data_IF_862233050145
#
_entry.id   IF_862233050145
#
_cell.length_a   1.000
_cell.length_b   1.000
_cell.length_c   1.000
_cell.angle_alpha   90.00
_cell.angle_beta   90.00
_cell.angle_gamma   90.00
#
_symmetry.space_group_name_H-M   'P 1'
#
loop_
_entity.id
_entity.type
_entity.pdbx_description
1 polymer ?
#
# COMPACT_ATOMS: atom_id res chain seq x y z
N UNK A 1 -15.12 6.56 -12.71
CA UNK A 1 -13.74 7.12 -11.80
C UNK A 1 -13.67 6.18 -10.36
N UNK A 2 -12.37 5.71 -9.93
CA UNK A 2 -12.39 4.71 -8.86
C UNK A 2 -11.75 5.97 -8.05
N UNK A 3 -12.33 5.40 -6.62
CA UNK A 3 -12.51 6.10 -5.77
C UNK A 3 -11.01 6.99 -5.17
N UNK A 4 -9.92 6.39 -5.96
CA UNK A 4 -8.36 6.69 -5.61
C UNK A 4 -8.00 7.77 -6.14
N UNK A 5 -8.66 7.96 -7.37
CA UNK A 5 -8.14 8.93 -8.28
C UNK A 5 -8.49 10.24 -7.92
N UNK A 6 -9.44 10.42 -7.21
CA UNK A 6 -10.32 11.78 -5.83
C UNK A 6 -9.60 11.78 -4.71
N UNK A 7 -8.41 10.92 -4.47
CA UNK A 7 -7.42 11.47 -3.00
C UNK A 7 -6.78 12.18 -2.83
N UNK A 8 -6.11 12.62 -3.99
CA UNK A 8 -4.93 14.05 -4.15
C UNK A 8 -3.72 13.41 -3.97
N UNK A 9 -3.45 12.12 -3.78
CA UNK A 9 -2.04 11.36 -3.12
C UNK A 9 -1.52 11.33 -4.56
N UNK A 10 -0.76 11.99 -5.05
CA UNK A 10 0.07 11.79 -6.16
C UNK A 10 1.33 10.84 -5.95
N UNK A 11 1.68 10.05 -6.62
CA UNK A 11 2.38 8.95 -6.47
C UNK A 11 1.67 7.55 -5.78
N UNK A 12 0.96 7.26 -5.81
CA UNK A 12 -0.13 6.51 -5.52
C UNK A 12 0.16 5.34 -6.61
N UNK A 13 1.17 4.03 -6.47
CA UNK A 13 0.67 2.75 -6.93
C UNK A 13 0.25 1.87 -5.81
N UNK A 14 -0.60 1.45 -6.85
CA UNK A 14 -1.55 0.00 -6.11
C UNK A 14 -1.01 -0.97 -7.01
N UNK A 15 -0.46 -1.98 -6.57
CA UNK A 15 -0.21 -3.36 -6.90
C UNK A 15 -1.48 -4.38 -6.35
N UNK A 16 -2.01 -5.36 -7.14
CA UNK A 16 -2.79 -6.33 -6.97
C UNK A 16 -2.20 -7.66 -6.78
N UNK A 17 -3.00 -8.55 -6.53
CA UNK A 17 -2.70 -9.90 -6.96
C UNK A 17 -3.19 -9.96 -8.39
N UNK A 18 -2.61 -11.79 -8.66
CA UNK A 18 -3.76 -12.16 -9.68
C UNK A 18 -5.17 -12.47 -9.89
N UNK A 19 -5.85 -12.46 -8.62
CA UNK A 19 -7.17 -12.35 -8.34
C UNK A 19 -8.12 -11.21 -7.81
N UNK A 20 -6.87 -9.70 -8.06
CA UNK A 20 -7.25 -8.31 -8.32
C UNK A 20 -7.78 -8.20 -6.90
N UNK A 21 -7.04 -9.22 -5.68
CA UNK A 21 -7.06 -8.43 -4.21
C UNK A 21 -5.96 -7.03 -4.09
N UNK A 22 -5.92 -6.43 -3.07
CA UNK A 22 -4.80 -5.63 -2.97
C UNK A 22 -3.35 -6.49 -2.36
N UNK A 23 -2.30 -6.03 -2.81
CA UNK A 23 -1.09 -6.75 -2.27
C UNK A 23 -0.86 -6.24 -0.93
N UNK A 24 -0.16 -7.54 -0.27
CA UNK A 24 0.08 -7.45 1.15
C UNK A 24 0.71 -6.13 1.52
N UNK A 25 1.97 -5.22 0.63
CA UNK A 25 2.25 -3.98 1.32
C UNK A 25 1.22 -3.10 0.57
N UNK A 26 1.12 -2.17 1.00
CA UNK A 26 0.55 -0.46 0.52
C UNK A 26 1.68 0.69 1.03
N UNK A 27 1.52 1.36 0.09
CA UNK A 27 2.56 2.54 0.52
C UNK A 27 1.30 3.88 -0.20
N UNK A 28 1.67 4.71 0.69
CA UNK A 28 1.13 6.08 0.67
C UNK A 28 2.49 7.23 0.71
N UNK A 29 2.45 7.97 -0.22
CA UNK A 29 3.36 8.37 -0.80
C UNK A 29 4.65 8.01 -0.60
N UNK A 30 5.79 8.66 0.45
CA UNK A 30 7.25 7.77 0.41
C UNK A 30 6.99 6.54 2.11
N UNK A 31 5.33 6.02 2.70
CA UNK A 31 5.51 5.67 3.32
C UNK A 31 4.90 4.50 3.18
N UNK A 32 5.38 3.18 3.78
CA UNK A 32 5.06 1.74 3.26
C UNK A 32 4.39 1.20 4.38
N UNK A 33 3.64 0.13 4.35
CA UNK A 33 2.93 -0.51 5.69
C UNK A 33 1.98 -2.09 5.37
N UNK A 34 2.19 -2.64 6.24
CA UNK A 34 1.39 -3.76 5.96
C UNK A 34 0.05 -3.70 5.20
N UNK A 35 -1.09 -3.99 4.75
CA UNK A 35 -2.28 -4.27 4.77
C UNK A 35 -2.88 -5.56 4.27
N UNK A 36 -4.29 -5.64 4.54
CA UNK A 36 -5.29 -6.68 4.53
C UNK A 36 -5.50 -7.19 2.86
N UNK A 37 -6.67 -7.72 2.32
CA UNK A 37 -6.71 -7.91 1.24
C UNK A 37 -7.93 -6.79 0.57
N UNK A 38 -8.42 -5.74 1.34
CA UNK A 38 -9.59 -4.78 1.02
C UNK A 38 -8.68 -3.49 0.74
N UNK A 39 -6.70 -3.52 1.26
CA UNK A 39 -6.18 -2.31 1.58
C UNK A 39 -5.85 -1.52 2.92
N UNK A 40 -6.74 -2.13 3.76
CA UNK A 40 -6.69 -1.43 5.09
C UNK A 40 -5.39 -1.87 5.68
N UNK A 41 -4.46 -0.56 6.37
CA UNK A 41 -3.25 -1.24 7.08
C UNK A 41 -3.55 -1.88 8.14
N UNK A 42 -2.71 -3.07 8.17
CA UNK A 42 -2.94 -3.90 9.59
C UNK A 42 -1.00 -3.78 10.16
N UNK A 43 -1.56 -3.75 11.48
CA UNK A 43 -0.51 -3.00 12.41
C UNK A 43 0.34 -2.28 12.52
N UNK A 44 1.01 -1.74 13.27
CA UNK A 44 1.63 -0.25 13.64
C UNK A 44 2.68 -0.22 12.49
N UNK A 45 3.58 -1.56 11.89
CA UNK A 45 4.92 -1.08 11.70
C UNK A 45 4.88 -0.28 10.02
N UNK A 46 5.90 0.93 10.06
CA UNK A 46 5.51 1.93 8.65
C UNK A 46 7.43 1.80 8.72
N UNK A 47 7.90 1.99 7.81
CA UNK A 47 8.93 2.00 6.57
C UNK A 47 8.76 3.20 5.63
N UNK A 48 10.06 3.94 5.35
CA UNK A 48 10.06 4.39 4.31
C UNK A 48 10.44 3.63 2.95
N UNK A 49 9.65 4.04 1.67
CA UNK A 49 9.80 3.33 0.44
C UNK A 49 11.29 2.89 0.03
N UNK A 50 12.18 3.35 0.61
CA UNK A 50 13.80 3.26 0.18
C UNK A 50 13.75 1.91 0.98
N UNK A 51 13.31 1.61 2.35
CA UNK A 51 13.80 0.39 3.29
C UNK A 51 12.66 -0.76 2.94
N UNK A 52 11.82 -0.68 2.23
CA UNK A 52 10.28 -1.63 1.54
C UNK A 52 11.09 -3.01 2.00
N UNK A 53 12.18 -3.62 1.68
CA UNK A 53 12.82 -4.82 1.74
C UNK A 53 12.69 -5.39 2.84
N UNK A 54 12.68 -3.93 4.22
CA UNK A 54 12.63 -4.84 5.66
C UNK A 54 11.37 -4.87 6.05
N UNK A 55 10.83 -4.97 5.60
CA UNK A 55 9.29 -4.45 6.11
C UNK A 55 8.24 -5.88 5.94
N UNK A 56 8.30 -6.34 6.94
CA UNK A 56 7.43 -7.63 6.71
C UNK A 56 6.28 -8.41 6.65
N UNK A 57 5.42 -8.75 5.74
CA UNK A 57 3.84 -8.87 5.05
C UNK A 57 3.95 -10.02 4.59
#
# INVERSE_FOLDING_TARGET
>A
MNAYQNTGIIGLKFSCDRFGNYARTGCYGSVCYCQDRSGNPIGDARVNIETLGTLKC
#
